data_IF_748598595845
#
_entry.id   IF_748598595845
#
_cell.length_a   1.000
_cell.length_b   1.000
_cell.length_c   1.000
_cell.angle_alpha   90.00
_cell.angle_beta   90.00
_cell.angle_gamma   90.00
#
_symmetry.space_group_name_H-M   'P 1'
#
loop_
_entity.id
_entity.type
_entity.pdbx_description
1 polymer ?
#
# COMPACT_ATOMS: atom_id res chain seq x y z
N UNK A 1 5.18 5.33 -0.28
CA UNK A 1 4.76 4.34 -1.30
C UNK A 1 6.51 4.20 -2.23
N UNK A 2 6.81 2.44 -1.40
CA UNK A 2 7.38 1.28 -2.06
C UNK A 2 7.36 1.83 -3.62
N UNK A 3 8.38 1.67 -4.20
CA UNK A 3 8.43 2.26 -5.73
C UNK A 3 8.74 0.84 -6.20
N UNK A 4 8.83 0.00 -7.48
CA UNK A 4 9.36 -1.41 -7.97
C UNK A 4 10.43 -0.77 -9.08
N UNK A 5 10.65 0.36 -9.25
CA UNK A 5 11.33 0.72 -10.23
C UNK A 5 12.52 1.54 -9.47
N UNK A 6 12.50 1.37 -8.23
CA UNK A 6 13.90 2.09 -7.64
C UNK A 6 14.46 1.45 -7.29
N UNK A 7 16.19 0.88 -7.86
CA UNK A 7 16.38 -0.40 -6.73
C UNK A 7 16.62 -0.44 -5.30
N UNK A 8 16.69 1.12 -4.53
CA UNK A 8 16.47 1.32 -2.95
C UNK A 8 15.56 0.59 -2.44
N UNK A 9 14.33 0.82 -3.27
CA UNK A 9 13.38 0.17 -2.54
C UNK A 9 12.84 -1.17 -2.98
N UNK A 10 13.32 -1.85 -4.08
CA UNK A 10 13.57 -3.24 -4.63
C UNK A 10 14.24 -3.92 -2.88
N UNK A 11 16.00 -3.12 -2.97
CA UNK A 11 16.49 -3.85 -1.79
C UNK A 11 15.99 -3.25 -0.49
N UNK A 12 15.39 -2.64 0.05
CA UNK A 12 14.56 -2.73 1.34
C UNK A 12 13.72 -3.37 1.61
N UNK A 13 12.67 -4.18 0.35
CA UNK A 13 12.20 -5.37 0.15
C UNK A 13 12.91 -6.63 0.48
N UNK A 14 13.97 -6.88 -0.30
CA UNK A 14 14.65 -8.18 -0.65
C UNK A 14 14.57 -8.17 1.31
N UNK A 15 15.82 -7.32 1.71
CA UNK A 15 16.25 -7.08 3.37
C UNK A 15 15.24 -7.74 4.21
N UNK A 16 13.73 -7.10 3.75
CA UNK A 16 12.84 -7.78 4.80
C UNK A 16 12.49 -8.99 4.59
N UNK A 17 12.77 -9.55 2.91
CA UNK A 17 12.23 -10.85 3.17
C UNK A 17 13.16 -12.16 2.92
N UNK A 18 14.67 -11.48 3.72
CA UNK A 18 15.76 -11.94 3.97
C UNK A 18 16.79 -12.63 2.52
N UNK A 19 16.06 -12.11 1.22
CA UNK A 19 16.71 -12.78 0.43
C UNK A 19 18.12 -11.90 -0.51
N UNK A 20 18.97 -12.57 -0.41
CA UNK A 20 20.69 -11.88 -0.75
C UNK A 20 20.74 -12.44 -2.20
N UNK A 21 19.61 -12.69 -3.01
CA UNK A 21 19.80 -13.14 -4.79
C UNK A 21 19.02 -12.21 -5.11
N UNK A 22 19.22 -12.64 -6.55
CA UNK A 22 18.69 -11.53 -7.25
C UNK A 22 17.37 -12.12 -8.40
N UNK A 23 17.65 -13.90 -8.50
CA UNK A 23 16.86 -14.58 -9.06
C UNK A 23 14.65 -14.05 -9.02
N UNK A 24 14.75 -14.30 -8.19
CA UNK A 24 13.75 -13.89 -7.52
C UNK A 24 13.05 -12.16 -7.56
N UNK A 25 13.74 -11.28 -7.77
CA UNK A 25 13.78 -9.90 -8.37
C UNK A 25 12.10 -9.73 -9.04
N UNK A 26 11.68 -10.04 -9.80
CA UNK A 26 10.72 -10.10 -10.82
C UNK A 26 9.48 -10.95 -9.78
N UNK A 27 9.36 -11.64 -9.08
CA UNK A 27 8.75 -12.20 -8.19
C UNK A 27 7.83 -11.71 -7.61
N UNK A 28 9.27 -10.92 -6.58
CA UNK A 28 9.38 -10.24 -5.67
C UNK A 28 8.61 -8.74 -5.93
N UNK A 29 8.74 -7.99 -7.06
CA UNK A 29 8.27 -6.85 -7.54
C UNK A 29 7.17 -7.27 -8.16
N UNK A 30 6.06 -7.93 -8.58
CA UNK A 30 5.00 -8.55 -8.59
C UNK A 30 4.12 -8.99 -7.57
N UNK A 31 4.96 -9.40 -6.43
CA UNK A 31 4.50 -9.26 -4.87
C UNK A 31 3.81 -8.36 -4.95
N UNK A 32 4.85 -7.10 -4.37
CA UNK A 32 4.42 -6.01 -4.25
C UNK A 32 3.60 -4.74 -4.80
N UNK A 33 3.60 -5.00 -6.04
CA UNK A 33 2.29 -4.43 -6.83
C UNK A 33 0.87 -5.22 -6.26
N UNK A 34 1.05 -6.59 -6.45
CA UNK A 34 -0.03 -7.16 -5.91
C UNK A 34 -0.50 -6.71 -4.59
N UNK A 35 0.29 -6.39 -3.64
CA UNK A 35 0.24 -5.90 -2.52
C UNK A 35 -0.36 -4.74 -2.22
N UNK A 36 0.25 -3.92 -3.01
CA UNK A 36 -0.36 -2.22 -2.73
C UNK A 36 -1.61 -2.13 -3.51
N UNK A 37 -1.85 -3.10 -4.60
CA UNK A 37 -3.24 -3.51 -5.14
C UNK A 37 -4.46 -3.60 -4.36
N UNK A 38 -3.94 -4.82 -3.20
CA UNK A 38 -4.75 -5.23 -2.45
C UNK A 38 -5.35 -4.07 -1.17
N UNK A 39 -3.78 -3.59 -0.76
CA UNK A 39 -4.00 -2.79 0.53
C UNK A 39 -4.80 -1.47 -0.19
N UNK A 40 -4.77 -1.00 -1.56
CA UNK A 40 -5.72 0.08 -1.57
C UNK A 40 -7.02 -0.55 -2.02
N UNK A 41 -7.50 -1.34 -2.78
CA UNK A 41 -8.54 -1.63 -2.34
C UNK A 41 -9.40 -2.18 -1.05
N UNK A 42 -8.80 -2.58 -0.14
CA UNK A 42 -8.95 -2.42 1.18
C UNK A 42 -8.89 -1.40 1.72
N UNK A 43 -8.78 -0.19 1.42
CA UNK A 43 -7.95 1.41 2.29
C UNK A 43 -9.31 1.99 1.53
N UNK A 44 -9.05 2.25 0.05
CA UNK A 44 -9.35 3.09 -0.93
C UNK A 44 -8.23 3.60 -1.85
N UNK A 45 -8.82 4.35 -2.99
CA UNK A 45 -8.16 5.17 -3.95
C UNK A 45 -8.66 5.97 -4.68
N UNK A 46 -7.58 7.08 -4.61
CA UNK A 46 -8.44 8.53 -5.11
C UNK A 46 -7.83 8.60 -6.66
N UNK A 47 -8.14 9.67 -7.71
CA UNK A 47 -8.36 8.95 -9.08
C UNK A 47 -6.86 8.90 -9.82
N UNK A 48 -5.83 9.15 -8.67
CA UNK A 48 -4.43 9.19 -8.76
C UNK A 48 -4.19 7.50 -8.65
N UNK A 49 -5.04 7.06 -7.78
CA UNK A 49 -4.19 5.74 -6.98
C UNK A 49 -3.45 5.97 -5.58
N UNK A 50 -2.55 6.87 -5.66
CA UNK A 50 -1.49 7.22 -5.34
C UNK A 50 -1.58 8.40 -4.23
N UNK A 51 -2.16 9.32 -4.44
CA UNK A 51 -1.84 10.80 -3.62
C UNK A 51 -1.61 10.65 -2.20
N UNK A 52 -2.75 10.10 -1.71
CA UNK A 52 -3.22 9.58 -0.59
C UNK A 52 -1.65 8.83 0.38
N UNK A 53 -1.53 7.88 -0.48
CA UNK A 53 -0.15 7.03 -0.26
C UNK A 53 1.00 7.55 -0.27
N UNK A 54 1.61 8.53 -0.85
CA UNK A 54 2.53 9.24 -1.05
C UNK A 54 2.87 10.28 0.39
N UNK A 55 2.08 10.82 1.22
CA UNK A 55 2.19 11.33 1.77
C UNK A 55 2.90 10.83 3.15
N UNK A 56 3.89 11.13 3.94
CA UNK A 56 4.50 10.71 4.60
C UNK A 56 4.40 10.15 5.68
N UNK A 57 2.97 10.83 6.15
CA UNK A 57 2.22 9.94 7.46
C UNK A 57 1.59 8.76 6.99
N UNK A 58 0.79 8.56 6.12
CA UNK A 58 0.14 7.55 5.44
C UNK A 58 1.49 6.51 4.60
N UNK A 59 1.87 7.26 3.66
CA UNK A 59 2.77 6.51 3.18
C UNK A 59 3.84 5.54 3.90
N UNK A 60 4.54 5.68 5.28
CA UNK A 60 4.82 4.97 6.11
C UNK A 60 4.13 3.80 6.29
N UNK A 61 2.98 3.69 7.12
CA UNK A 61 2.31 2.93 7.30
C UNK A 61 1.58 1.81 6.35
N UNK A 62 1.63 2.22 5.44
CA UNK A 62 1.39 2.04 3.51
C UNK A 62 2.40 1.01 3.39
N UNK A 63 3.77 1.73 3.32
CA UNK A 63 4.52 0.49 3.23
C UNK A 63 4.75 -0.39 4.18
N UNK A 64 5.03 -0.22 5.32
CA UNK A 64 5.11 -1.77 6.20
C UNK A 64 3.86 -2.33 6.16
N UNK A 65 2.26 -2.09 5.66
CA UNK A 65 1.75 -2.96 5.53
C UNK A 65 1.98 -3.62 4.17
N UNK A 66 2.50 -3.08 3.07
CA UNK A 66 2.82 -3.77 1.83
C UNK A 66 3.74 -5.01 2.33
N UNK A 67 5.24 -4.33 2.85
CA UNK A 67 6.09 -5.72 3.37
C UNK A 67 5.24 -6.68 3.85
N UNK A 68 4.48 -6.27 5.28
CA UNK A 68 4.18 -7.61 5.37
C UNK A 68 3.14 -8.58 4.87
N UNK A 69 2.40 -7.75 4.22
CA UNK A 69 1.56 -8.50 2.61
C UNK A 69 2.33 -9.30 1.95
N UNK A 70 3.55 -8.54 1.39
CA UNK A 70 4.85 -8.98 0.72
C UNK A 70 5.23 -10.50 1.05
N UNK A 71 5.55 -10.14 2.30
CA UNK A 71 6.28 -11.66 3.33
C UNK A 71 5.39 -12.30 3.62
N UNK A 72 4.09 -12.31 3.29
CA UNK A 72 3.05 -13.47 3.71
C UNK A 72 2.99 -14.12 2.25
N UNK A 73 2.98 -13.46 1.10
CA UNK A 73 2.63 -14.63 -0.35
C UNK A 73 4.03 -14.59 -0.29
N UNK A 74 4.96 -14.21 -0.19
CA UNK A 74 6.56 -14.54 0.03
C UNK A 74 6.21 -16.11 0.42
N UNK A 75 6.03 -16.13 1.57
CA UNK A 75 5.77 -17.31 2.11
C UNK A 75 5.27 -18.31 1.67
N UNK A 76 3.58 -17.95 1.50
CA UNK A 76 2.96 -18.87 1.16
C UNK A 76 2.47 -18.79 -0.54
N UNK A 77 3.82 -19.59 -1.20
CA UNK A 77 3.60 -19.00 -2.59
C UNK A 77 2.28 -20.43 -3.17
N UNK A 78 2.57 -21.57 -2.06
CA UNK A 78 1.09 -22.20 -2.73
C UNK A 78 -0.54 -21.99 -2.28
N UNK A 79 -1.30 -22.26 -3.35
CA UNK A 79 -2.46 -21.84 -3.04
C UNK A 79 -3.13 -22.89 -1.94
N UNK A 80 -2.34 -24.11 -1.51
CA UNK A 80 -2.57 -25.03 -0.33
C UNK A 80 -1.26 -25.54 0.38
N UNK A 81 -1.75 -25.40 2.03
CA UNK A 81 -1.00 -25.31 2.42
C UNK A 81 -1.53 -26.24 3.96
N UNK A 82 -0.46 -26.88 4.59
CA UNK A 82 -0.70 -28.16 5.43
C UNK A 82 -0.92 -26.92 6.82
N UNK A 83 -0.48 -26.05 7.03
CA UNK A 83 -0.41 -24.93 8.25
C UNK A 83 -1.87 -24.05 8.08
N UNK A 84 -2.20 -23.47 9.15
CA UNK A 84 -3.31 -22.83 8.99
C UNK A 84 -3.05 -21.53 8.81
N UNK A 85 -3.40 -20.54 7.99
CA UNK A 85 -2.89 -19.29 7.72
C UNK A 85 -4.07 -18.63 7.46
N UNK A 86 -4.19 -17.18 7.74
CA UNK A 86 -5.25 -16.32 7.88
C UNK A 86 -4.63 -15.66 6.55
N UNK A 87 -6.00 -15.15 5.63
CA UNK A 87 -5.85 -14.52 4.63
C UNK A 87 -5.23 -13.52 4.29
N UNK A 88 -5.77 -12.22 5.56
CA UNK A 88 -5.32 -11.45 5.60
C UNK A 88 -3.95 -11.83 6.66
N UNK A 89 -2.77 -11.23 6.72
CA UNK A 89 -2.19 -11.05 8.59
C UNK A 89 -2.79 -9.98 9.52
N UNK A 90 -2.69 -10.81 10.75
CA UNK A 90 -3.65 -9.73 11.62
C UNK A 90 -2.46 -8.37 11.85
N UNK A 91 -1.77 -8.12 11.63
CA UNK A 91 -0.75 -6.89 11.46
C UNK A 91 -1.15 -5.89 10.56
N UNK A 92 -1.58 -6.60 9.14
CA UNK A 92 -1.92 -5.88 8.20
C UNK A 92 -3.28 -5.40 8.33
N UNK A 93 -4.23 -6.45 9.09
CA UNK A 93 -5.53 -5.52 9.28
C UNK A 93 -5.89 -4.49 10.28
N UNK A 94 -4.85 -4.17 11.55
CA UNK A 94 -4.58 -3.82 11.96
C UNK A 94 -4.21 -2.35 11.23
N UNK A 95 -3.20 -2.60 10.76
CA UNK A 95 -2.79 -1.12 9.73
C UNK A 95 -3.89 -0.51 8.84
N UNK A 96 -4.94 -1.30 7.93
CA UNK A 96 -5.85 -1.07 7.13
C UNK A 96 -7.29 -0.44 7.93
N UNK A 97 -7.26 -0.73 9.43
CA UNK A 97 -8.25 -0.06 9.92
C UNK A 97 -7.99 1.30 10.35
N UNK A 98 -6.57 1.69 10.24
CA UNK A 98 -6.00 2.70 10.82
C UNK A 98 -6.16 4.13 9.52
N UNK A 99 -5.69 3.08 8.62
CA UNK A 99 -5.56 4.05 7.21
C UNK A 99 -6.97 4.10 6.55
N UNK A 100 -8.26 3.40 7.08
CA UNK A 100 -9.31 3.49 6.45
C UNK A 100 -10.22 4.78 6.59
N UNK A 101 -9.87 5.15 7.87
CA UNK A 101 -10.65 6.69 8.33
C UNK A 101 -9.98 7.73 8.04
N UNK A 102 -8.16 7.47 8.25
CA UNK A 102 -7.43 8.82 7.79
C UNK A 102 -7.50 9.10 5.77
N UNK A 103 -7.90 7.96 5.26
CA UNK A 103 -8.42 8.17 3.81
C UNK A 103 -9.76 8.67 3.26
N UNK A 104 -10.55 8.44 4.28
CA UNK A 104 -11.93 9.42 4.09
C UNK A 104 -12.26 10.90 4.37
N UNK A 105 -10.77 10.94 5.93
CA UNK A 105 -10.77 12.36 5.82
C UNK A 105 -10.37 13.02 4.97
N UNK A 106 -9.03 12.06 4.47
CA UNK A 106 -7.81 13.25 3.34
C UNK A 106 -9.04 13.12 2.20
N UNK A 107 -9.67 12.84 2.02
CA UNK A 107 -10.95 12.78 0.85
C UNK A 107 -11.91 13.95 0.69
N UNK A 108 -12.61 14.57 2.32
CA UNK A 108 -13.06 14.82 2.43
C UNK A 108 -12.66 16.41 2.38
N UNK A 109 -11.89 16.56 3.00
CA UNK A 109 -10.60 18.00 3.42
C UNK A 109 -10.80 18.44 1.92
N UNK A 110 -9.83 17.19 0.77
CA UNK A 110 -9.56 18.01 -0.63
C UNK A 110 -10.90 18.17 -1.37
N UNK A 111 -12.40 17.65 -1.21
CA UNK A 111 -13.38 18.43 -1.37
C UNK A 111 -14.06 19.32 -1.13
N UNK A 112 -13.77 19.89 -0.23
CA UNK A 112 -14.20 21.05 0.70
C UNK A 112 -12.74 21.92 -0.16
N UNK A 113 -11.93 21.87 -0.23
CA UNK A 113 -10.85 23.00 -1.11
C UNK A 113 -11.00 23.07 -2.59
N UNK A 114 -11.92 22.08 -3.31
CA UNK A 114 -12.24 22.54 -4.02
C UNK A 114 -13.41 22.87 -4.67
N UNK A 115 -14.45 22.56 -3.89
CA UNK A 115 -15.73 23.60 -3.59
C UNK A 115 -15.47 25.08 -3.52
N UNK A 116 -14.67 25.37 -2.63
CA UNK A 116 -13.97 26.51 -2.64
C UNK A 116 -13.54 27.35 -3.50
N UNK A 117 -12.63 26.38 -3.82
CA UNK A 117 -11.68 27.16 -5.26
C UNK A 117 -12.47 26.98 -6.61
N UNK A 118 -13.71 26.61 -6.58
CA UNK A 118 -14.79 26.71 -7.86
C UNK A 118 -16.26 27.81 -7.40
N UNK A 119 -16.34 28.10 -5.91
CA UNK A 119 -17.23 28.95 -5.29
C UNK A 119 -16.62 30.22 -5.66
N UNK A 120 -15.29 30.92 -5.46
CA UNK A 120 -14.62 32.24 -5.50
C UNK A 120 -14.64 32.36 -6.91
N UNK A 121 -14.35 31.40 -8.22
CA UNK A 121 -14.62 31.73 -9.11
C UNK A 121 -15.70 32.20 -10.04
N UNK A 122 -17.07 32.48 -9.46
CA UNK A 122 -18.45 32.27 -9.86
C UNK A 122 -18.82 33.74 -9.42
N UNK A 123 -18.14 34.61 -8.99
CA UNK A 123 -18.27 36.04 -8.26
C UNK A 123 -17.51 36.70 -8.14
N UNK A 124 -16.68 36.79 -9.71
CA UNK A 124 -16.25 38.18 -10.55
C UNK A 124 -16.71 38.29 -11.86
#
# INVERSE_FOLDING_TARGET
MLSMDDEKDLQTVKLHLRIDFDEDDESVKQMVLVAQSMLMGMIGSDDSYTSFYREAKYGEVFDLATLFLTDHFYKTRSATTSLSFHETPQGVQAMVLSLKPAYLQYINEFEEVEEERYGDRTHE
#
